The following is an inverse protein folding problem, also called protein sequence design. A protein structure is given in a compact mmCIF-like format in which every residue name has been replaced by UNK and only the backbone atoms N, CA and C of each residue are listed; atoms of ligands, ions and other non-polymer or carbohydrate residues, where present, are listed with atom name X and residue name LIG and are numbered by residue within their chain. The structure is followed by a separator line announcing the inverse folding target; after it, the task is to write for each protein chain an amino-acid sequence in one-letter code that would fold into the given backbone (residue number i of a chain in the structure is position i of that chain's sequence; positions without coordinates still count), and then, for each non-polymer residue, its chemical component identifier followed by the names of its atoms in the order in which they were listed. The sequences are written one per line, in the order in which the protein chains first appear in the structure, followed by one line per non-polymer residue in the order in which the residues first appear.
data_IF_701017368678
#
_entry.id   IF_701017368678
#
_cell.length_a   1.000
_cell.length_b   1.000
_cell.length_c   1.000
_cell.angle_alpha   90.00
_cell.angle_beta   90.00
_cell.angle_gamma   90.00
#
_symmetry.space_group_name_H-M   'P 1'
#
loop_
_entity.id
_entity.type
_entity.pdbx_description
1 polymer ?
#
# COMPACT_ATOMS: atom_id res chain seq x y z
N UNK A 1 -11.82 21.18 10.21
CA UNK A 1 -10.14 21.90 10.08
C UNK A 1 -9.68 21.71 8.93
N UNK A 2 -9.98 21.96 7.50
CA UNK A 2 -9.27 21.25 7.23
C UNK A 2 -7.78 21.59 6.45
N UNK A 3 -7.12 22.38 7.21
CA UNK A 3 -5.69 22.54 7.69
C UNK A 3 -5.37 22.16 8.62
N UNK A 4 -5.97 20.87 9.25
CA UNK A 4 -4.84 19.61 9.81
C UNK A 4 -4.55 18.64 9.24
N UNK A 5 -4.59 18.12 7.43
CA UNK A 5 -4.40 17.08 6.61
C UNK A 5 -2.89 17.88 6.13
N UNK A 6 -1.57 16.58 6.10
CA UNK A 6 -0.73 16.72 5.04
C UNK A 6 -0.88 17.44 3.80
N UNK A 7 -0.12 18.24 3.19
CA UNK A 7 -0.16 18.48 2.01
C UNK A 7 0.76 17.54 0.87
N UNK A 8 1.44 16.66 1.48
CA UNK A 8 2.04 15.79 0.40
C UNK A 8 2.62 14.87 1.18
N UNK A 9 2.41 13.65 1.48
CA UNK A 9 2.54 12.37 1.91
C UNK A 9 3.37 11.59 1.03
N UNK A 10 4.66 10.89 1.51
CA UNK A 10 5.52 9.74 0.64
C UNK A 10 5.01 8.35 2.03
N UNK A 11 4.85 7.65 0.92
CA UNK A 11 4.97 6.00 1.77
C UNK A 11 6.12 5.30 1.03
N UNK A 12 6.64 4.44 2.09
CA UNK A 12 7.53 3.28 1.87
C UNK A 12 6.51 2.32 1.75
N UNK A 13 6.20 1.42 1.23
CA UNK A 13 5.13 -0.17 0.84
C UNK A 13 6.20 -1.17 1.13
N UNK A 14 7.12 -1.68 2.30
CA UNK A 14 7.37 -2.66 2.53
C UNK A 14 6.91 -3.42 2.72
N UNK A 15 7.16 -5.08 2.98
CA UNK A 15 6.32 -6.28 3.51
C UNK A 15 5.78 -7.43 2.68
N UNK A 16 5.04 -6.41 1.50
CA UNK A 16 4.46 -7.35 0.27
C UNK A 16 5.44 -9.04 0.01
N UNK A 17 6.49 -9.00 0.12
CA UNK A 17 7.52 -10.32 -0.08
C UNK A 17 7.53 -10.92 0.94
N UNK A 18 7.12 -10.66 2.49
CA UNK A 18 7.09 -11.20 3.82
C UNK A 18 5.68 -11.71 3.76
N UNK A 19 4.94 -10.97 3.41
CA UNK A 19 3.39 -11.68 3.33
C UNK A 19 2.85 -12.66 2.17
N UNK A 20 3.94 -12.52 1.32
CA UNK A 20 3.79 -13.65 0.47
C UNK A 20 4.29 -14.88 1.18
N UNK A 21 5.87 -14.81 1.58
CA UNK A 21 6.05 -16.08 2.40
C UNK A 21 5.41 -16.65 3.40
N UNK A 22 4.75 -15.52 4.51
CA UNK A 22 4.41 -16.50 5.27
C UNK A 22 2.40 -16.84 5.23
N UNK A 23 2.46 -16.93 3.66
CA UNK A 23 1.30 -17.94 3.04
C UNK A 23 1.90 -18.70 2.15
N UNK A 24 2.91 -18.77 1.83
CA UNK A 24 3.65 -20.38 1.42
C UNK A 24 3.13 -19.78 -0.56
N UNK A 25 2.94 -18.61 -0.56
CA UNK A 25 2.73 -18.05 -2.11
C UNK A 25 3.92 -17.29 -2.55
N UNK A 26 4.53 -17.56 -3.77
CA UNK A 26 5.06 -16.62 -5.05
C UNK A 26 5.62 -15.27 -4.84
N UNK A 27 6.65 -14.83 -4.63
CA UNK A 27 6.63 -13.23 -4.03
C UNK A 27 5.92 -12.28 -5.25
N UNK A 28 5.72 -12.62 -6.02
CA UNK A 28 4.76 -11.56 -7.04
C UNK A 28 3.28 -11.87 -6.52
N UNK A 29 3.05 -12.85 -5.73
CA UNK A 29 1.43 -12.83 -5.34
C UNK A 29 1.27 -11.25 -4.42
N UNK A 30 2.44 -11.61 -3.84
CA UNK A 30 2.78 -10.27 -3.12
C UNK A 30 2.49 -8.49 -3.73
N UNK A 31 3.66 -8.79 -4.75
CA UNK A 31 3.17 -7.66 -5.45
C UNK A 31 1.86 -7.09 -5.78
N UNK A 32 1.22 -8.25 -6.46
CA UNK A 32 0.04 -7.70 -7.15
C UNK A 32 -0.77 -7.49 -5.61
N UNK A 33 -0.95 -8.18 -4.36
CA UNK A 33 -1.59 -7.31 -3.70
C UNK A 33 -1.17 -6.01 -3.41
N UNK A 34 0.18 -5.86 -3.45
CA UNK A 34 1.32 -4.51 -3.30
C UNK A 34 -0.11 -3.22 -4.26
N UNK A 35 -0.41 -4.01 -5.28
CA UNK A 35 -0.96 -2.77 -6.05
C UNK A 35 -2.56 -2.65 -5.58
N UNK A 36 -2.96 -3.88 -4.99
CA UNK A 36 -4.56 -3.40 -4.59
C UNK A 36 -4.31 -2.38 -3.13
N UNK A 37 -3.62 -2.66 -2.86
CA UNK A 37 -3.02 -1.65 -1.17
C UNK A 37 -2.78 -0.08 -1.79
N UNK A 38 -1.74 0.23 -2.94
CA UNK A 38 -1.69 1.31 -3.36
C UNK A 38 -3.17 2.41 -3.50
N UNK A 39 -3.84 1.11 -4.86
CA UNK A 39 -5.11 1.62 -5.05
C UNK A 39 -6.30 2.27 -4.26
N UNK A 40 -6.19 1.64 -3.44
CA UNK A 40 -6.97 2.07 -2.01
C UNK A 40 -6.67 3.32 -1.34
N UNK A 41 -5.25 3.54 -1.05
CA UNK A 41 -4.86 4.16 -0.55
C UNK A 41 -4.23 5.46 -1.52
N UNK A 42 -4.40 5.67 -2.59
CA UNK A 42 -4.48 6.73 -3.62
C UNK A 42 -5.94 7.40 -3.65
N UNK A 43 -7.12 6.56 -3.70
CA UNK A 43 -8.50 6.36 -4.17
C UNK A 43 -9.13 7.33 -2.33
N UNK A 44 -8.58 6.36 -1.69
CA UNK A 44 -8.86 7.51 -0.10
C UNK A 44 -8.24 9.10 -0.10
N UNK A 45 -7.09 9.11 -0.53
CA UNK A 45 -6.10 10.68 -0.25
C UNK A 45 -6.83 11.42 -1.17
N UNK A 46 -7.57 11.34 -2.40
CA UNK A 46 -8.50 11.76 -3.47
C UNK A 46 -10.12 12.29 -2.69
N UNK A 47 -10.65 11.84 -2.01
CA UNK A 47 -11.55 11.64 -1.79
C UNK A 47 -11.38 13.21 -0.72
#
# INVERSE_FOLDING_TARGET
MPDRLPRHIAVIMDGNGRWAQQRDLPRIEGHRRGVASVRRLVEECAR
#
